data_IF_552859721224
#
_entry.id   IF_552859721224
#
_cell.length_a   1.000
_cell.length_b   1.000
_cell.length_c   1.000
_cell.angle_alpha   90.00
_cell.angle_beta   90.00
_cell.angle_gamma   90.00
#
_symmetry.space_group_name_H-M   'P 1'
#
loop_
_entity.id
_entity.type
_entity.pdbx_description
1 polymer ?
#
# COMPACT_ATOMS: atom_id res chain seq x y z
N UNK A 1 -23.87 4.39 -11.67
CA UNK A 1 -24.33 5.05 -10.48
C UNK A 1 -22.82 5.88 -10.36
N UNK A 2 -22.77 7.22 -9.78
CA UNK A 2 -21.18 7.51 -9.50
C UNK A 2 -20.57 6.99 -8.17
N UNK A 3 -19.36 6.66 -8.59
CA UNK A 3 -18.28 5.75 -8.09
C UNK A 3 -17.06 6.61 -7.72
N UNK A 4 -16.66 5.96 -6.42
CA UNK A 4 -15.21 7.20 -6.14
C UNK A 4 -14.18 6.15 -6.67
N UNK A 5 -13.15 6.92 -7.21
CA UNK A 5 -12.00 5.63 -7.43
C UNK A 5 -11.12 6.20 -6.94
N UNK A 6 -9.97 5.60 -6.08
CA UNK A 6 -9.05 6.06 -5.79
C UNK A 6 -7.97 5.93 -6.31
N UNK A 7 -7.43 6.96 -6.84
CA UNK A 7 -6.22 6.39 -7.69
C UNK A 7 -4.52 6.73 -6.87
N UNK A 8 -3.90 5.60 -6.35
CA UNK A 8 -2.69 5.67 -5.50
C UNK A 8 -1.39 5.38 -6.33
N UNK A 9 -0.41 5.74 -5.85
CA UNK A 9 1.12 5.53 -6.41
C UNK A 9 1.77 6.23 -5.63
N UNK A 10 2.75 5.38 -5.81
CA UNK A 10 4.26 5.91 -5.28
C UNK A 10 5.08 7.10 -5.48
N UNK A 11 5.47 8.18 -4.99
CA UNK A 11 5.82 9.68 -5.77
C UNK A 11 7.65 8.68 -5.66
N UNK A 12 8.54 10.04 -5.98
CA UNK A 12 9.49 10.11 -6.28
C UNK A 12 10.76 10.37 -5.49
N UNK A 13 9.88 10.51 -4.03
CA UNK A 13 10.92 11.32 -3.27
C UNK A 13 11.96 10.16 -2.10
N UNK A 14 13.41 10.60 -2.30
CA UNK A 14 14.17 9.53 -2.10
C UNK A 14 14.24 10.13 -0.41
N UNK A 15 15.35 8.92 0.71
CA UNK A 15 15.64 7.73 0.25
C UNK A 15 14.12 6.85 -0.32
N UNK A 16 13.06 7.14 0.52
CA UNK A 16 11.70 6.26 0.85
C UNK A 16 10.56 7.11 -0.48
N UNK A 17 10.18 6.70 -1.12
CA UNK A 17 9.05 6.98 -1.31
C UNK A 17 7.79 7.12 -1.11
N UNK A 18 6.78 7.72 -0.82
CA UNK A 18 5.38 7.81 -0.23
C UNK A 18 4.39 7.38 -0.81
N UNK A 19 3.11 7.08 -0.26
CA UNK A 19 1.96 6.89 -0.69
C UNK A 19 1.19 8.27 -1.57
N UNK A 20 1.02 8.27 -2.66
CA UNK A 20 -0.10 9.54 -3.03
C UNK A 20 -1.39 9.09 -3.34
N UNK A 21 -2.45 9.32 -3.34
CA UNK A 21 -3.83 9.57 -3.77
C UNK A 21 -4.80 10.91 -4.53
N UNK A 22 -5.42 10.51 -5.25
CA UNK A 22 -6.57 11.69 -6.03
C UNK A 22 -7.71 10.91 -6.17
N UNK A 23 -8.63 11.06 -5.95
CA UNK A 23 -9.94 10.50 -6.04
C UNK A 23 -10.82 10.77 -7.60
N UNK A 24 -11.11 10.21 -8.51
CA UNK A 24 -11.79 10.29 -9.53
C UNK A 24 -13.44 10.27 -9.32
N UNK A 25 -14.12 10.60 -10.28
CA UNK A 25 -15.64 9.95 -10.04
C UNK A 25 -15.86 9.92 -11.59
N UNK A 26 -16.44 8.73 -11.51
CA UNK A 26 -17.22 8.26 -12.64
C UNK A 26 -18.32 7.93 -12.19
N UNK A 27 -19.34 7.18 -13.35
CA UNK A 27 -20.79 5.76 -13.93
C UNK A 27 -20.29 5.06 -13.99
N UNK A 28 -20.17 4.42 -13.35
CA UNK A 28 -19.62 2.72 -13.35
C UNK A 28 -21.31 2.13 -13.26
N UNK A 29 -21.65 0.77 -14.27
CA UNK A 29 -22.42 -0.16 -13.92
C UNK A 29 -22.46 -1.32 -13.28
N UNK A 30 -20.80 -1.61 -13.45
CA UNK A 30 -20.14 -2.74 -12.79
C UNK A 30 -19.04 -3.00 -12.15
N UNK A 31 -18.65 -3.74 -11.52
CA UNK A 31 -17.35 -3.75 -10.82
C UNK A 31 -15.70 -3.66 -11.93
N UNK A 32 -15.32 -2.25 -11.59
CA UNK A 32 -14.37 -2.46 -12.36
C UNK A 32 -13.03 -2.99 -12.59
N UNK A 33 -12.67 -3.36 -13.87
CA UNK A 33 -11.21 -4.12 -13.81
C UNK A 33 -10.05 -2.81 -13.74
N UNK A 34 -8.84 -2.91 -14.10
CA UNK A 34 -7.82 -2.04 -14.48
C UNK A 34 -7.70 -1.43 -15.34
N UNK A 35 -7.56 -2.42 -16.57
CA UNK A 35 -8.08 -2.06 -18.05
C UNK A 35 -9.64 -1.32 -18.70
N UNK A 36 -10.30 -1.59 -17.68
CA UNK A 36 -11.58 -0.56 -17.93
C UNK A 36 -12.01 0.92 -16.96
N UNK A 37 -10.49 1.23 -16.79
CA UNK A 37 -10.03 2.36 -15.75
C UNK A 37 -9.50 2.99 -16.26
N UNK A 38 -9.93 4.49 -17.17
CA UNK A 38 -9.20 5.59 -17.65
C UNK A 38 -7.44 5.63 -17.12
N UNK A 39 -6.25 6.41 -17.64
CA UNK A 39 -5.29 7.15 -16.96
C UNK A 39 -5.82 7.98 -16.88
N UNK A 40 -5.13 8.96 -15.54
CA UNK A 40 -5.23 9.80 -15.54
C UNK A 40 -3.68 10.58 -15.46
N UNK A 41 -3.58 12.26 -15.93
CA UNK A 41 -2.64 12.54 -15.72
C UNK A 41 -2.31 13.64 -14.12
N UNK A 42 -1.45 13.56 -13.37
CA UNK A 42 -1.22 14.56 -12.62
C UNK A 42 0.40 15.20 -12.74
N UNK A 43 0.68 16.36 -11.92
CA UNK A 43 1.83 17.14 -11.83
C UNK A 43 3.03 16.49 -10.98
N UNK A 44 3.94 15.82 -11.64
CA UNK A 44 4.68 15.11 -10.76
C UNK A 44 6.09 15.92 -10.62
N UNK A 45 5.96 17.45 -10.74
CA UNK A 45 7.05 18.55 -10.22
C UNK A 45 6.14 18.16 -8.35
N UNK A 46 5.15 18.36 -8.52
CA UNK A 46 4.73 18.00 -6.54
C UNK A 46 4.86 17.00 -6.10
N UNK A 47 5.49 15.75 -6.69
CA UNK A 47 6.01 14.50 -5.81
C UNK A 47 7.25 13.58 -6.38
N UNK A 48 8.31 15.26 -7.09
CA UNK A 48 9.28 14.83 -7.71
C UNK A 48 9.69 13.80 -8.25
N UNK A 49 8.81 13.34 -9.39
CA UNK A 49 9.00 12.74 -10.42
C UNK A 49 9.01 13.30 -12.05
N UNK A 50 8.86 14.95 -11.60
CA UNK A 50 9.16 15.50 -12.96
C UNK A 50 9.76 16.96 -12.84
N UNK A 51 10.03 17.57 -13.54
CA UNK A 51 10.71 19.28 -13.59
C UNK A 51 10.60 20.11 -14.68
N UNK A 52 10.50 21.14 -14.25
CA UNK A 52 10.58 22.35 -15.27
C UNK A 52 8.60 22.48 -15.92
N UNK A 53 8.78 22.58 -17.23
CA UNK A 53 7.64 22.98 -17.89
C UNK A 53 6.78 21.49 -18.27
N UNK A 54 7.23 20.51 -18.36
CA UNK A 54 7.11 19.13 -18.66
C UNK A 54 7.17 18.27 -17.47
N UNK A 55 5.70 18.57 -17.10
CA UNK A 55 5.48 18.14 -14.97
C UNK A 55 4.57 16.85 -15.52
N UNK A 56 4.03 16.80 -16.73
CA UNK A 56 2.45 15.87 -16.31
C UNK A 56 3.03 14.49 -16.29
N UNK A 57 2.77 13.71 -15.64
CA UNK A 57 2.74 12.15 -15.51
C UNK A 57 1.60 11.45 -15.70
N UNK A 58 1.88 10.17 -15.96
CA UNK A 58 0.60 9.45 -16.13
C UNK A 58 0.03 8.32 -14.85
N UNK A 59 -0.69 8.11 -14.52
CA UNK A 59 -1.34 6.85 -13.50
C UNK A 59 -2.33 5.96 -14.37
N UNK A 60 -1.52 5.06 -14.64
CA UNK A 60 -2.35 3.73 -15.42
C UNK A 60 -2.83 2.66 -14.08
N UNK A 61 -3.89 2.61 -14.02
CA UNK A 61 -4.24 1.55 -13.57
C UNK A 61 -3.99 0.29 -13.57
N UNK A 62 -3.53 -0.61 -12.59
CA UNK A 62 -2.75 -2.61 -12.22
C UNK A 62 -3.87 -3.00 -11.57
N UNK A 63 -4.01 -2.12 -10.09
CA UNK A 63 -5.25 -2.88 -9.58
C UNK A 63 -6.38 -2.39 -8.83
N UNK A 64 -7.66 -3.10 -8.73
CA UNK A 64 -8.54 -2.77 -8.30
C UNK A 64 -8.54 -3.48 -6.78
N UNK A 65 -9.31 -2.93 -6.34
CA UNK A 65 -9.90 -3.52 -4.73
C UNK A 65 -11.11 -2.50 -4.46
N UNK A 66 -12.38 -3.29 -4.22
CA UNK A 66 -13.71 -2.71 -3.62
C UNK A 66 -12.81 -2.24 -2.40
N UNK A 67 -13.48 -0.96 -1.96
CA UNK A 67 -13.18 -0.29 -0.82
C UNK A 67 -13.76 -0.72 0.53
N UNK A 68 -13.26 -1.31 1.32
CA UNK A 68 -13.89 -2.01 2.75
C UNK A 68 -14.66 -1.14 3.39
N UNK A 69 -13.94 0.16 3.74
CA UNK A 69 -15.06 1.68 4.20
C UNK A 69 -15.62 2.53 3.77
N UNK A 70 -15.57 2.61 2.19
CA UNK A 70 -16.29 3.32 2.03
C UNK A 70 -17.52 2.76 0.69
N UNK A 71 -19.00 3.18 0.78
CA UNK A 71 -20.01 3.22 0.16
C UNK A 71 -19.61 3.89 -1.37
N UNK A 72 -19.87 2.48 -2.39
CA UNK A 72 -19.62 3.12 -3.93
C UNK A 72 -18.05 3.54 -3.99
N UNK A 73 -16.74 2.94 -3.42
CA UNK A 73 -15.90 3.15 -3.64
C UNK A 73 -14.72 2.21 -4.11
N UNK A 74 -13.77 2.35 -4.33
CA UNK A 74 -12.53 1.55 -4.63
C UNK A 74 -11.29 2.02 -4.33
N UNK A 75 -10.53 1.32 -4.23
CA UNK A 75 -8.60 1.66 -4.38
C UNK A 75 -8.29 1.08 -5.90
N UNK A 76 -7.72 2.08 -6.44
CA UNK A 76 -7.05 1.89 -7.29
C UNK A 76 -5.71 1.89 -7.52
N UNK A 77 -4.49 0.75 -7.66
CA UNK A 77 -3.20 0.99 -7.19
C UNK A 77 -2.84 1.15 -8.86
N UNK A 78 -1.64 2.35 -8.94
CA UNK A 78 -1.80 2.46 -10.08
C UNK A 78 0.28 2.29 -10.41
N UNK A 79 0.76 2.26 -11.42
CA UNK A 79 1.57 2.88 -12.10
C UNK A 79 2.16 3.84 -12.61
N UNK A 80 3.47 4.75 -12.73
CA UNK A 80 3.13 6.27 -13.34
C UNK A 80 4.46 6.07 -14.70
N UNK A 81 4.04 6.66 -15.50
CA UNK A 81 4.47 6.63 -16.54
C UNK A 81 4.51 8.11 -17.21
N UNK A 82 6.12 8.58 -18.11
CA UNK A 82 5.77 9.69 -18.59
C UNK A 82 4.92 10.29 -19.48
N UNK A 83 5.06 11.60 -19.74
CA UNK A 83 4.09 11.95 -20.81
C UNK A 83 3.94 11.47 -22.07
N UNK A 84 4.68 10.48 -22.90
CA UNK A 84 4.92 9.90 -23.98
C UNK A 84 4.64 8.48 -23.59
N UNK A 85 3.79 7.84 -22.32
CA UNK A 85 3.10 6.36 -22.31
C UNK A 85 4.65 5.72 -21.95
N UNK A 86 5.92 5.83 -21.85
CA UNK A 86 6.98 5.25 -21.33
C UNK A 86 6.68 5.51 -19.99
N UNK A 87 7.43 3.76 -18.78
CA UNK A 87 7.38 3.90 -18.07
C UNK A 87 8.13 5.15 -17.29
N UNK A 88 7.94 5.34 -16.05
CA UNK A 88 8.68 6.29 -15.42
C UNK A 88 9.60 5.54 -14.63
N UNK A 89 11.25 6.36 -14.48
CA UNK A 89 12.25 5.94 -13.87
C UNK A 89 11.77 5.58 -12.37
N UNK A 90 10.77 5.82 -11.71
CA UNK A 90 10.32 5.66 -10.30
C UNK A 90 9.71 4.41 -10.39
N UNK A 91 8.95 3.74 -11.56
CA UNK A 91 8.11 2.85 -11.63
C UNK A 91 9.13 1.69 -11.22
N UNK A 92 9.16 1.23 -10.11
CA UNK A 92 9.81 0.07 -9.85
C UNK A 92 8.89 -1.09 -10.04
N UNK A 93 7.62 -1.42 -9.88
CA UNK A 93 6.45 -2.15 -10.49
C UNK A 93 6.99 -2.60 -12.08
N UNK A 94 6.94 -1.36 -12.85
CA UNK A 94 7.36 -1.96 -14.37
C UNK A 94 8.76 -2.86 -14.13
N UNK A 95 9.77 -2.14 -13.18
CA UNK A 95 10.72 -3.21 -13.78
C UNK A 95 10.53 -4.71 -13.11
N UNK A 96 10.11 -5.06 -11.86
CA UNK A 96 9.77 -5.88 -11.68
C UNK A 96 8.03 -6.64 -12.54
N UNK A 97 7.58 -6.38 -12.94
CA UNK A 97 6.77 -7.00 -14.36
C UNK A 97 7.31 -7.58 -15.34
N UNK A 98 8.35 -6.65 -15.71
CA UNK A 98 9.17 -7.36 -17.19
C UNK A 98 10.34 -8.40 -16.59
N UNK A 99 10.91 -8.31 -14.95
CA UNK A 99 11.82 -9.51 -14.54
C UNK A 99 10.66 -11.05 -14.65
N UNK A 100 9.41 -10.84 -13.84
CA UNK A 100 8.67 -11.60 -13.60
C UNK A 100 8.27 -12.12 -15.32
N UNK A 101 8.10 -11.32 -16.54
CA UNK A 101 7.76 -12.04 -17.86
C UNK A 101 8.93 -13.56 -18.20
N UNK A 102 10.07 -12.63 -17.70
CA UNK A 102 11.67 -13.52 -18.14
C UNK A 102 11.40 -15.26 -17.86
N UNK A 103 11.32 -16.15 -19.29
CA UNK A 103 11.06 -17.57 -18.58
C UNK A 103 11.84 -18.46 -17.93
N UNK A 104 12.87 -18.35 -17.40
CA UNK A 104 13.96 -18.48 -16.19
C UNK A 104 13.21 -17.91 -15.01
N UNK A 105 12.45 -16.80 -15.16
CA UNK A 105 12.25 -16.23 -13.70
C UNK A 105 10.49 -17.34 -13.26
N UNK A 106 9.83 -16.83 -14.22
CA UNK A 106 8.87 -17.49 -14.58
C UNK A 106 8.17 -18.80 -14.22
N UNK A 107 9.07 -20.00 -14.47
CA UNK A 107 9.02 -21.05 -14.63
C UNK A 107 9.38 -21.79 -12.83
N UNK A 108 10.39 -20.47 -12.56
CA UNK A 108 10.70 -21.47 -11.05
C UNK A 108 9.47 -21.08 -10.11
N UNK A 109 8.43 -20.56 -10.30
CA UNK A 109 7.24 -21.00 -9.30
C UNK A 109 7.80 -20.10 -8.03
N UNK A 110 8.20 -19.22 -7.72
CA UNK A 110 8.47 -18.78 -6.89
C UNK A 110 7.83 -18.17 -5.61
N UNK A 111 7.50 -18.10 -4.43
CA UNK A 111 6.83 -17.74 -3.19
C UNK A 111 7.35 -16.34 -2.42
N UNK A 112 6.72 -15.40 -2.41
CA UNK A 112 7.22 -14.35 -1.69
C UNK A 112 6.44 -13.95 -0.61
N UNK A 113 7.54 -13.65 0.82
CA UNK A 113 6.56 -13.49 2.34
C UNK A 113 7.26 -11.83 2.49
N UNK A 114 6.44 -11.67 3.29
CA UNK A 114 6.66 -9.70 3.75
C UNK A 114 6.01 -9.59 4.85
N UNK A 115 7.07 -9.02 5.75
CA UNK A 115 6.45 -8.50 7.17
C UNK A 115 6.75 -7.42 7.08
N UNK A 116 5.18 -6.82 7.06
CA UNK A 116 5.19 -5.37 7.18
C UNK A 116 4.77 -5.37 8.60
N UNK A 117 6.14 -4.19 9.49
CA UNK A 117 5.79 -4.07 10.25
C UNK A 117 5.62 -1.97 10.41
N UNK A 118 4.39 -1.78 11.35
CA UNK A 118 4.11 -0.32 11.88
C UNK A 118 3.61 0.19 13.12
N UNK A 119 4.00 1.49 13.48
CA UNK A 119 3.39 1.95 14.81
C UNK A 119 2.92 3.01 14.50
N UNK A 120 1.58 2.25 15.46
CA UNK A 120 0.59 3.49 16.10
C UNK A 120 0.85 4.62 16.51
N UNK A 121 0.33 5.84 16.23
CA UNK A 121 0.77 7.24 16.65
C UNK A 121 -0.14 7.71 16.56
N UNK A 122 -0.25 8.81 18.23
CA UNK A 122 -1.24 9.38 18.54
C UNK A 122 -0.28 11.08 19.00
N UNK A 123 -0.81 12.05 18.53
CA UNK A 123 0.14 13.42 18.88
C UNK A 123 1.59 13.32 18.37
N UNK A 124 1.65 12.48 17.44
CA UNK A 124 3.30 12.77 17.39
C UNK A 124 3.88 11.72 18.18
N UNK A 125 3.66 10.70 18.87
CA UNK A 125 4.00 9.87 19.73
C UNK A 125 3.46 8.57 19.16
N UNK A 126 4.54 7.21 19.88
CA UNK A 126 3.90 5.93 19.56
C UNK A 126 2.73 5.91 20.33
N UNK A 127 1.81 5.14 19.77
CA UNK A 127 0.77 5.04 21.26
C UNK A 127 0.90 4.14 22.44
N UNK A 128 0.66 4.79 23.34
CA UNK A 128 0.79 3.57 24.74
C UNK A 128 2.47 4.34 25.07
N UNK A 129 2.79 5.47 24.74
CA UNK A 129 4.36 5.72 25.50
C UNK A 129 3.32 6.54 26.51
N UNK A 130 4.30 6.77 27.62
CA UNK A 130 3.62 7.35 29.22
C UNK A 130 4.46 9.14 28.76
N UNK A 131 3.63 9.94 29.10
CA UNK A 131 3.52 11.40 28.28
C UNK A 131 5.12 11.78 28.98
N UNK A 132 5.99 11.54 30.03
CA UNK A 132 7.30 11.49 30.38
C UNK A 132 8.16 10.21 30.57
N UNK A 133 9.20 10.24 30.47
CA UNK A 133 9.78 8.95 30.38
C UNK A 133 9.78 8.29 28.97
N UNK A 134 10.04 6.85 29.05
CA UNK A 134 10.34 5.88 28.40
C UNK A 134 9.47 4.56 28.43
N UNK A 135 8.84 3.93 27.50
CA UNK A 135 7.85 2.50 28.16
C UNK A 135 9.83 1.67 28.41
N UNK A 136 9.06 0.81 29.09
CA UNK A 136 9.77 -0.65 29.47
C UNK A 136 10.45 -0.96 28.30
N UNK A 137 11.78 -1.36 28.10
CA UNK A 137 12.55 -2.04 26.98
C UNK A 137 11.88 -3.01 26.20
N UNK A 138 12.32 -2.90 24.84
CA UNK A 138 11.77 -3.92 23.63
C UNK A 138 11.82 -5.38 24.12
N UNK A 139 10.83 -5.93 23.67
CA UNK A 139 10.97 -7.22 23.61
C UNK A 139 10.05 -7.74 24.69
N UNK A 140 9.57 -6.89 25.66
CA UNK A 140 8.15 -7.32 26.45
C UNK A 140 6.98 -7.27 25.81
N UNK A 141 6.68 -6.48 24.89
CA UNK A 141 5.59 -6.29 23.93
C UNK A 141 5.31 -7.37 23.12
N UNK A 142 6.73 -8.30 22.76
CA UNK A 142 6.19 -8.82 21.29
C UNK A 142 5.70 -10.27 21.73
N UNK A 143 4.39 -10.64 20.85
CA UNK A 143 3.70 -11.20 20.95
C UNK A 143 2.58 -11.04 22.43
N UNK A 144 2.91 -10.05 22.52
CA UNK A 144 2.31 -9.80 24.36
C UNK A 144 0.70 -9.94 24.15
N UNK A 145 0.10 -10.45 25.51
CA UNK A 145 -1.68 -10.34 25.77
C UNK A 145 -1.84 -9.26 26.95
N UNK A 146 -3.09 -8.96 26.89
CA UNK A 146 -3.37 -8.18 27.92
C UNK A 146 -2.90 -6.22 27.91
N UNK A 147 -3.66 -5.34 28.30
CA UNK A 147 -4.01 -4.04 28.20
C UNK A 147 -2.38 -3.55 28.39
N UNK A 148 -1.63 -4.34 29.12
CA UNK A 148 -0.49 -3.60 29.46
C UNK A 148 0.86 -3.92 28.72
N UNK A 149 0.56 -5.06 27.93
CA UNK A 149 1.48 -5.26 27.06
C UNK A 149 1.26 -5.32 25.49
N UNK A 150 -0.24 -5.32 24.94
CA UNK A 150 -0.46 -5.09 23.50
C UNK A 150 -1.51 -3.51 23.93
N UNK A 151 -1.42 -2.58 22.72
CA UNK A 151 -2.25 -1.64 22.53
C UNK A 151 -2.07 -1.28 21.13
N UNK A 152 -3.67 -0.83 20.94
CA UNK A 152 -4.68 -0.61 19.68
C UNK A 152 -5.00 -2.01 18.89
N UNK A 153 -4.87 -3.29 19.42
CA UNK A 153 -5.55 -4.28 19.17
C UNK A 153 -6.77 -4.13 18.36
N UNK A 154 -8.12 -3.44 18.86
CA UNK A 154 -8.67 -3.13 17.92
C UNK A 154 -8.68 -2.26 16.93
N UNK A 155 -7.92 -1.52 16.26
CA UNK A 155 -7.58 -1.12 15.50
C UNK A 155 -7.02 -2.10 14.16
N UNK A 156 -5.83 -2.72 14.71
CA UNK A 156 -5.25 -4.10 14.08
C UNK A 156 -6.29 -5.14 13.30
N UNK A 157 -7.15 -5.49 14.40
CA UNK A 157 -8.81 -6.50 14.08
C UNK A 157 -9.42 -5.79 12.79
N UNK A 158 -9.81 -4.36 13.18
CA UNK A 158 -10.20 -3.81 11.90
C UNK A 158 -9.29 -3.64 10.46
N UNK A 159 -8.17 -3.17 10.65
CA UNK A 159 -7.35 -3.59 9.37
C UNK A 159 -7.29 -4.78 8.79
N UNK A 160 -6.99 -5.90 9.73
CA UNK A 160 -7.20 -7.09 9.33
C UNK A 160 -7.96 -7.54 8.59
N UNK A 161 -9.32 -7.12 9.03
CA UNK A 161 -11.06 -7.78 8.62
C UNK A 161 -10.81 -7.03 7.21
N UNK A 162 -10.39 -5.48 6.83
CA UNK A 162 -10.55 -4.95 5.78
C UNK A 162 -9.85 -5.69 4.78
N UNK A 163 -8.43 -6.46 5.27
CA UNK A 163 -7.39 -6.63 4.22
C UNK A 163 -7.75 -7.77 3.83
N UNK A 164 -8.42 -9.05 4.71
CA UNK A 164 -9.24 -10.54 3.89
C UNK A 164 -10.17 -9.71 3.16
N UNK A 165 -11.35 -8.73 3.84
CA UNK A 165 -12.45 -8.49 3.07
C UNK A 165 -12.18 -8.13 1.00
N UNK A 166 -10.96 -7.57 0.89
CA UNK A 166 -10.19 -7.29 -0.36
C UNK A 166 -9.38 -8.56 -0.71
N UNK A 167 -9.50 -9.38 -0.29
CA UNK A 167 -9.30 -10.87 -0.52
C UNK A 167 -7.56 -10.62 -0.97
N UNK A 168 -6.57 -10.05 0.26
CA UNK A 168 -5.18 -9.82 -0.01
C UNK A 168 -5.09 -11.33 1.02
N UNK A 169 -3.91 -11.90 0.47
CA UNK A 169 -3.17 -12.75 1.28
C UNK A 169 -2.39 -13.09 2.37
N UNK A 170 -3.25 -12.52 3.24
CA UNK A 170 -2.77 -12.03 4.65
C UNK A 170 -2.40 -13.19 5.32
N UNK A 171 -1.54 -13.53 6.10
CA UNK A 171 -1.20 -15.15 6.98
C UNK A 171 -1.42 -15.15 8.43
N UNK A 172 -0.80 -13.68 8.57
CA UNK A 172 -1.21 -13.78 10.13
C UNK A 172 -0.80 -12.13 10.74
N UNK A 173 -1.14 -12.00 12.07
CA UNK A 173 -0.06 -10.34 12.83
C UNK A 173 0.17 -11.01 14.03
N UNK A 174 1.05 -10.46 14.39
CA UNK A 174 1.04 -9.67 15.97
C UNK A 174 1.64 -8.70 16.91
N UNK A 175 1.70 -8.56 17.84
CA UNK A 175 2.08 -7.51 18.22
C UNK A 175 4.10 -7.65 17.95
N UNK A 176 4.56 -6.66 18.13
CA UNK A 176 5.95 -6.96 17.75
C UNK A 176 6.62 -5.81 19.06
N UNK A 177 8.05 -5.37 19.10
CA UNK A 177 9.42 -5.62 20.32
C UNK A 177 8.80 -4.57 21.07
N UNK A 178 8.24 -3.21 20.11
CA UNK A 178 7.92 -1.95 20.77
C UNK A 178 6.73 -1.76 21.24
N UNK A 179 6.16 -1.19 22.29
CA UNK A 179 4.59 -0.74 22.99
C UNK A 179 4.41 0.10 21.47
N UNK A 180 2.90 -0.03 20.96
CA UNK A 180 2.00 0.18 19.81
C UNK A 180 3.01 0.05 18.47
N UNK A 181 4.02 -1.04 18.48
CA UNK A 181 4.48 -1.75 17.40
C UNK A 181 3.30 -3.07 16.84
N UNK A 182 3.55 -3.08 15.34
CA UNK A 182 2.70 -3.89 14.88
C UNK A 182 2.78 -4.50 13.87
N UNK A 183 2.68 -5.91 13.70
CA UNK A 183 3.34 -6.43 12.12
C UNK A 183 2.13 -7.28 11.61
N UNK A 184 1.86 -7.38 10.17
CA UNK A 184 1.37 -8.03 9.32
C UNK A 184 1.86 -9.09 8.48
N UNK A 185 1.81 -10.15 8.17
CA UNK A 185 2.57 -10.82 7.38
C UNK A 185 1.49 -11.37 6.19
N UNK A 186 2.13 -11.15 5.10
CA UNK A 186 1.55 -11.53 3.15
C UNK A 186 2.64 -12.99 2.97
N UNK A 187 1.61 -13.87 2.49
CA UNK A 187 2.49 -15.02 1.63
C UNK A 187 1.79 -15.61 0.58
N UNK A 188 2.22 -15.72 -0.86
CA UNK A 188 1.71 -16.23 -1.76
C UNK A 188 2.88 -16.51 -3.06
N UNK A 189 1.92 -16.85 -4.25
CA UNK A 189 3.32 -17.04 -5.56
C UNK A 189 2.92 -15.77 -5.99
N UNK A 190 4.07 -15.73 -6.73
CA UNK A 190 4.15 -14.44 -8.06
C UNK A 190 4.89 -13.70 -7.42
N UNK A 191 5.72 -12.67 -8.08
CA UNK A 191 6.18 -11.60 -7.57
C UNK A 191 4.62 -10.12 -7.16
N UNK A 192 4.48 -9.77 -8.55
CA UNK A 192 3.80 -9.09 -9.00
C UNK A 192 2.54 -9.19 -8.39
N UNK A 193 1.86 -10.56 -7.90
CA UNK A 193 0.72 -10.94 -7.03
C UNK A 193 0.55 -10.29 -5.68
N UNK A 194 2.02 -10.55 -4.98
CA UNK A 194 2.30 -10.41 -3.57
C UNK A 194 3.13 -8.96 -3.24
N UNK A 195 3.88 -8.11 -4.02
CA UNK A 195 4.36 -6.79 -4.23
C UNK A 195 3.19 -6.04 -4.11
#
# INVERSE_FOLDING_TARGET
MKTKLEYIWLDGVKPEATLRSKTRILDLDTTPKPKDLPEWSFDGSSTKQAVGDKSDCILKPVRVYKDPQRTNAYLVLCEVLNADSTPHETNERHKLFELDKQESICKEDWWFGFEQEYVLMKDGVPLGFPKEGYPEPQGKYYCGVGNRRVIGREIIEEHLDACISIGLDITGINAEVMLGQWEYQLFGKGAIKVA
#
